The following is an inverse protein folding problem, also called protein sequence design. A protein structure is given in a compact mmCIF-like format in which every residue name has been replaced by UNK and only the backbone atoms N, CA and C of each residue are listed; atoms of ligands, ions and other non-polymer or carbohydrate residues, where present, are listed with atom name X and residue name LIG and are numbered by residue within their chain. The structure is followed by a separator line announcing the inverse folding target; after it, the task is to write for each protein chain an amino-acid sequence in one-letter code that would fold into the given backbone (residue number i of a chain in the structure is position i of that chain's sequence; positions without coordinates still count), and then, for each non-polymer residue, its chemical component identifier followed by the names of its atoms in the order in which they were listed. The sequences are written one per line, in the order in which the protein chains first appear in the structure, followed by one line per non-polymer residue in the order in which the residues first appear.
data_IF_599127962759
#
_entry.id   IF_599127962759
#
_cell.length_a   1.000
_cell.length_b   1.000
_cell.length_c   1.000
_cell.angle_alpha   90.00
_cell.angle_beta   90.00
_cell.angle_gamma   90.00
#
_symmetry.space_group_name_H-M   'P 1'
#
loop_
_entity.id
_entity.type
_entity.pdbx_description
1 polymer ?
#
# COMPACT_ATOMS: atom_id res chain seq x y z
N UNK A 1 -10.94 7.42 7.56
CA UNK A 1 -12.41 8.06 7.63
C UNK A 1 -12.35 9.87 7.30
N UNK A 2 -11.83 10.71 8.15
CA UNK A 2 -11.77 11.44 7.64
C UNK A 2 -11.23 11.92 6.26
N UNK A 3 -10.09 11.26 5.90
CA UNK A 3 -9.36 11.66 4.94
C UNK A 3 -10.33 11.24 3.39
N UNK A 4 -10.35 10.15 3.89
CA UNK A 4 -11.48 9.27 3.07
C UNK A 4 -12.71 9.89 2.51
N UNK A 5 -13.04 10.04 3.02
CA UNK A 5 -14.51 11.01 3.41
C UNK A 5 -13.98 12.53 2.04
N UNK A 6 -13.00 12.69 1.67
CA UNK A 6 -13.37 13.94 1.20
C UNK A 6 -12.85 15.05 1.96
N UNK A 7 -12.19 14.78 3.57
CA UNK A 7 -11.33 15.81 3.97
C UNK A 7 -12.61 16.22 6.09
N UNK A 8 -13.78 15.68 5.47
CA UNK A 8 -14.70 16.88 6.18
C UNK A 8 -15.94 15.93 6.34
N UNK A 9 -16.30 15.66 7.82
CA UNK A 9 -17.16 15.32 8.32
C UNK A 9 -18.27 15.74 9.59
N UNK A 10 -19.54 15.36 9.73
CA UNK A 10 -19.97 15.78 10.78
C UNK A 10 -19.76 14.92 11.93
N UNK A 11 -20.00 14.94 12.81
CA UNK A 11 -19.82 14.61 14.36
C UNK A 11 -20.81 12.78 14.36
N UNK A 12 -22.54 13.10 13.37
CA UNK A 12 -23.05 12.39 13.60
C UNK A 12 -22.36 11.23 12.44
N UNK A 13 -22.13 11.71 11.23
CA UNK A 13 -21.55 10.90 10.19
C UNK A 13 -20.12 10.11 10.51
N UNK A 14 -19.50 10.56 11.46
CA UNK A 14 -18.24 9.85 12.72
C UNK A 14 -18.63 9.20 13.50
N UNK A 15 -19.68 8.93 14.02
CA UNK A 15 -20.35 8.52 14.98
C UNK A 15 -20.70 6.83 13.97
N UNK A 16 -21.58 7.30 12.95
CA UNK A 16 -22.38 6.20 12.06
C UNK A 16 -20.90 5.23 11.74
N UNK A 17 -19.91 6.13 11.44
CA UNK A 17 -18.57 5.15 10.42
C UNK A 17 -17.90 4.27 10.98
N UNK A 18 -17.57 5.10 12.73
CA UNK A 18 -17.08 4.66 13.37
C UNK A 18 -17.91 3.03 14.28
N UNK A 19 -18.69 3.19 14.12
CA UNK A 19 -19.49 2.12 15.13
C UNK A 19 -19.74 2.90 16.62
N UNK A 20 -19.34 4.14 17.13
CA UNK A 20 -18.88 4.37 18.44
C UNK A 20 -20.35 5.49 18.87
N UNK A 21 -20.74 5.24 20.16
CA UNK A 21 -21.86 6.18 20.54
C UNK A 21 -20.80 7.44 20.12
N UNK A 22 -22.23 8.42 20.21
CA UNK A 22 -22.31 10.12 19.46
C UNK A 22 -21.26 10.73 21.08
N UNK A 23 -21.49 10.51 22.15
CA UNK A 23 -20.96 11.01 22.97
C UNK A 23 -19.12 10.75 22.98
N UNK A 24 -19.08 9.22 23.25
CA UNK A 24 -17.69 9.00 22.97
C UNK A 24 -16.84 9.69 21.59
N UNK A 25 -17.26 9.61 20.02
CA UNK A 25 -17.32 10.63 19.36
C UNK A 25 -16.77 11.54 19.92
N UNK A 26 -17.75 12.70 20.25
CA UNK A 26 -17.47 14.27 20.58
C UNK A 26 -16.16 14.18 21.44
N UNK A 27 -15.85 13.40 22.58
CA UNK A 27 -14.95 13.32 23.42
C UNK A 27 -13.56 13.16 22.79
N UNK A 28 -13.47 12.13 21.95
CA UNK A 28 -12.48 12.11 20.66
C UNK A 28 -12.15 13.42 20.15
N UNK A 29 -13.16 13.50 19.55
CA UNK A 29 -12.99 14.94 18.12
C UNK A 29 -12.49 15.83 19.37
N UNK A 30 -13.05 16.15 20.31
CA UNK A 30 -12.51 17.32 21.39
C UNK A 30 -10.75 17.46 21.37
N UNK A 31 -11.01 15.74 21.90
CA UNK A 31 -9.64 16.04 22.20
C UNK A 31 -8.86 16.23 21.02
N UNK A 32 -8.72 15.88 20.01
CA UNK A 32 -8.32 16.31 18.85
C UNK A 32 -8.06 17.23 18.24
N UNK A 33 -8.98 18.03 18.30
CA UNK A 33 -8.82 19.69 17.92
C UNK A 33 -8.53 20.41 19.41
N UNK A 34 -8.59 20.03 20.23
CA UNK A 34 -7.46 20.71 21.41
C UNK A 34 -6.27 20.32 21.32
N UNK A 35 -5.58 19.24 20.27
CA UNK A 35 -4.14 18.78 20.07
C UNK A 35 -4.12 18.99 18.69
N UNK A 36 -4.85 19.71 18.25
CA UNK A 36 -4.36 20.45 16.74
C UNK A 36 -4.54 19.29 15.20
N UNK A 37 -4.76 18.12 16.07
CA UNK A 37 -4.62 17.07 15.14
C UNK A 37 -6.04 17.19 14.15
N UNK A 38 -7.27 18.17 14.38
CA UNK A 38 -8.38 17.99 13.89
C UNK A 38 -9.11 19.51 13.88
N UNK A 39 -9.62 19.79 13.45
CA UNK A 39 -10.64 21.58 13.37
C UNK A 39 -11.87 21.47 13.13
N UNK A 40 -12.76 22.10 14.06
CA UNK A 40 -13.61 21.79 13.81
C UNK A 40 -14.19 23.89 12.95
N UNK A 41 -14.97 23.90 11.88
CA UNK A 41 -14.94 24.57 11.11
C UNK A 41 -16.58 25.03 11.64
N UNK A 42 -16.82 26.41 11.11
CA UNK A 42 -17.98 27.49 11.22
C UNK A 42 -19.42 26.41 11.27
N UNK A 43 -19.36 25.42 10.29
CA UNK A 43 -20.31 24.47 9.76
C UNK A 43 -20.43 23.40 10.87
N UNK A 44 -19.73 23.27 12.24
CA UNK A 44 -19.96 22.43 12.90
C UNK A 44 -18.98 20.73 11.92
N UNK A 45 -18.33 20.52 11.14
CA UNK A 45 -17.85 19.99 10.47
C UNK A 45 -16.59 19.65 10.84
N UNK A 46 -15.77 18.68 11.10
CA UNK A 46 -14.68 18.63 11.25
C UNK A 46 -13.94 18.04 9.91
N UNK A 47 -12.45 18.66 10.73
CA UNK A 47 -11.85 18.64 8.85
C UNK A 47 -10.02 18.19 9.84
N UNK A 48 -9.21 17.84 8.68
CA UNK A 48 -7.96 17.58 9.13
C UNK A 48 -7.21 18.96 9.97
N UNK A 49 -6.69 18.80 10.86
CA UNK A 49 -6.09 19.97 11.47
C UNK A 49 -4.52 20.00 10.65
N UNK A 50 -3.60 21.10 10.84
CA UNK A 50 -2.56 21.53 10.27
C UNK A 50 -1.62 20.66 11.24
N UNK A 51 -1.37 20.61 12.22
CA UNK A 51 -0.48 19.64 12.88
C UNK A 51 -0.22 18.16 11.98
N UNK A 52 -0.73 18.08 11.68
CA UNK A 52 -0.61 16.54 10.65
C UNK A 52 -0.02 17.12 9.23
N UNK A 53 0.34 18.45 8.80
CA UNK A 53 1.17 18.31 7.86
C UNK A 53 2.69 17.64 8.13
N UNK A 54 3.40 18.33 9.57
CA UNK A 54 4.37 18.37 9.91
C UNK A 54 4.65 17.07 10.29
N UNK A 55 3.55 16.02 10.43
CA UNK A 55 3.79 14.99 11.10
C UNK A 55 3.79 14.15 9.62
N UNK A 56 2.98 14.34 8.64
CA UNK A 56 3.08 13.56 7.41
C UNK A 56 4.27 13.78 6.51
N UNK A 57 5.08 15.19 6.49
CA UNK A 57 6.39 15.31 6.48
C UNK A 57 7.60 14.43 7.00
N UNK A 58 7.24 14.62 8.26
CA UNK A 58 8.16 13.77 9.15
C UNK A 58 8.34 11.85 8.67
N UNK A 59 6.94 11.41 8.96
CA UNK A 59 6.79 10.48 8.12
C UNK A 59 7.07 9.43 7.07
N UNK A 60 6.85 10.66 5.91
CA UNK A 60 7.00 10.34 4.64
C UNK A 60 8.84 11.16 4.74
N UNK A 61 9.43 11.43 4.90
CA UNK A 61 10.80 11.31 5.18
C UNK A 61 11.36 9.88 5.55
N UNK A 62 10.80 9.67 6.81
CA UNK A 62 11.63 8.44 7.73
C UNK A 62 11.05 7.20 6.69
N UNK A 63 10.20 7.34 6.05
CA UNK A 63 9.40 6.08 5.06
C UNK A 63 9.66 5.68 3.57
N UNK A 64 10.01 6.65 2.94
CA UNK A 64 10.16 6.85 1.83
C UNK A 64 9.90 7.70 0.88
N UNK A 65 10.64 9.14 1.57
CA UNK A 65 10.78 10.58 0.38
C UNK A 65 12.05 10.63 -0.45
N UNK A 66 13.37 9.45 0.43
CA UNK A 66 14.50 9.37 0.01
C UNK A 66 14.87 8.13 -1.24
N UNK A 67 13.53 7.47 -0.82
CA UNK A 67 13.55 6.22 -1.92
C UNK A 67 12.70 6.72 -3.35
N UNK A 68 11.90 7.63 -3.46
CA UNK A 68 11.26 8.23 -4.96
C UNK A 68 11.95 8.52 -5.23
N UNK A 69 13.32 8.75 -5.83
CA UNK A 69 14.36 8.40 -7.27
C UNK A 69 14.05 7.27 -7.91
N UNK A 70 14.37 5.89 -6.95
CA UNK A 70 14.47 4.74 -7.13
C UNK A 70 13.06 4.38 -7.97
N UNK A 71 12.11 4.79 -7.69
CA UNK A 71 10.37 4.47 -8.01
C UNK A 71 10.57 5.60 -9.57
N UNK A 72 11.02 6.39 -9.52
CA UNK A 72 11.20 7.30 -10.74
C UNK A 72 12.01 6.54 -12.08
N UNK A 73 13.15 5.89 -11.35
CA UNK A 73 13.81 5.64 -12.44
C UNK A 73 12.83 4.02 -12.76
N UNK A 74 12.20 3.19 -11.94
CA UNK A 74 11.33 1.83 -12.06
C UNK A 74 10.28 2.54 -13.45
N UNK A 75 9.87 4.00 -12.81
CA UNK A 75 8.58 4.41 -14.08
C UNK A 75 9.42 4.33 -15.65
N UNK A 76 11.01 4.88 -15.78
CA UNK A 76 11.37 5.18 -17.25
C UNK A 76 11.75 4.08 -17.77
N UNK A 77 12.31 3.25 -16.65
CA UNK A 77 12.16 1.53 -17.79
C UNK A 77 11.47 0.62 -18.02
N UNK A 78 10.28 0.88 -17.08
CA UNK A 78 8.89 0.18 -17.55
C UNK A 78 8.16 0.76 -18.04
N UNK A 79 7.47 2.24 -18.15
CA UNK A 79 6.81 2.85 -18.76
C UNK A 79 5.53 3.21 -17.46
N UNK A 80 5.28 2.45 -16.37
CA UNK A 80 4.13 2.20 -15.65
C UNK A 80 4.19 2.78 -14.46
N UNK A 81 3.46 3.10 -13.68
CA UNK A 81 3.20 3.27 -12.43
C UNK A 81 4.19 2.41 -11.49
N UNK A 82 5.09 3.31 -10.74
CA UNK A 82 5.84 2.56 -9.66
C UNK A 82 4.96 3.33 -8.32
N UNK A 83 5.25 1.99 -7.19
CA UNK A 83 4.78 2.25 -6.25
C UNK A 83 5.91 1.90 -5.15
N UNK A 84 5.92 2.48 -3.37
CA UNK A 84 6.50 1.67 -2.56
C UNK A 84 5.28 1.46 -2.07
N UNK A 85 5.57 0.15 -1.03
CA UNK A 85 4.48 -0.29 -0.12
C UNK A 85 5.19 -0.96 0.92
N UNK A 86 4.27 -1.08 2.02
CA UNK A 86 4.64 -1.50 3.40
C UNK A 86 3.47 -2.92 4.07
N UNK A 87 4.31 -3.80 4.75
CA UNK A 87 3.23 -4.33 5.33
C UNK A 87 2.87 -3.69 6.98
N UNK A 88 1.49 -3.44 7.29
CA UNK A 88 1.15 -2.74 8.68
C UNK A 88 0.29 -3.76 8.78
N UNK A 89 0.24 -4.25 10.07
CA UNK A 89 -0.45 -5.50 10.58
C UNK A 89 -0.99 -6.49 9.23
N UNK A 90 -2.42 -6.50 8.78
CA UNK A 90 -2.90 -7.49 7.90
C UNK A 90 -3.25 -7.07 6.52
N UNK A 91 -2.54 -5.42 6.49
CA UNK A 91 -2.90 -4.65 5.42
C UNK A 91 -1.61 -4.07 5.10
N UNK A 92 -1.84 -3.31 3.37
CA UNK A 92 -0.86 -2.86 2.78
C UNK A 92 -1.24 -1.40 2.90
N UNK A 93 0.16 -1.00 3.43
CA UNK A 93 -0.13 0.47 3.02
C UNK A 93 1.07 0.94 2.07
N UNK A 94 0.49 1.86 1.16
CA UNK A 94 1.09 2.68 0.24
C UNK A 94 2.01 3.81 0.84
N UNK A 95 3.23 3.72 0.65
CA UNK A 95 4.28 5.23 1.07
C UNK A 95 4.42 5.83 -0.18
N UNK A 96 4.91 5.97 -0.91
CA UNK A 96 5.02 6.29 -2.03
C UNK A 96 4.95 5.95 -3.72
N UNK A 97 4.57 6.99 -4.31
CA UNK A 97 4.11 6.66 -5.85
C UNK A 97 4.46 7.47 -6.72
N UNK A 98 5.39 6.96 -8.12
CA UNK A 98 5.37 8.14 -8.84
C UNK A 98 4.80 7.44 -10.01
N UNK A 99 3.84 8.62 -10.69
CA UNK A 99 2.63 8.12 -11.76
C UNK A 99 3.41 7.64 -13.13
N UNK A 100 3.24 6.64 -13.81
CA UNK A 100 3.66 6.68 -15.34
C UNK A 100 2.98 8.20 -16.01
N UNK A 101 3.94 8.12 -17.32
CA UNK A 101 3.77 9.49 -18.13
C UNK A 101 2.83 9.12 -19.32
N UNK A 102 1.91 7.89 -19.25
CA UNK A 102 0.34 8.16 -19.80
C UNK A 102 -0.55 8.46 -19.19
N UNK A 103 -1.51 8.80 -20.38
CA UNK A 103 -2.99 8.96 -19.58
C UNK A 103 -3.81 8.20 -18.56
N UNK A 104 -4.22 6.96 -19.44
CA UNK A 104 -4.39 5.75 -18.40
C UNK A 104 -3.42 5.18 -18.16
N UNK A 105 -3.63 5.59 -16.23
CA UNK A 105 -2.71 4.91 -15.64
C UNK A 105 -3.08 4.28 -14.30
N UNK A 106 -2.50 3.79 -13.29
CA UNK A 106 -3.06 3.01 -11.73
C UNK A 106 -2.89 4.27 -11.28
N UNK A 107 -3.83 4.58 -10.48
CA UNK A 107 -3.33 5.60 -9.52
C UNK A 107 -3.97 5.50 -8.26
N UNK A 108 -2.47 5.49 -7.12
CA UNK A 108 -3.23 4.99 -5.89
C UNK A 108 -2.38 6.53 -4.95
N UNK A 109 -2.87 6.39 -3.71
CA UNK A 109 -2.83 7.52 -2.76
C UNK A 109 -1.48 6.81 -2.03
N UNK A 110 -0.60 7.81 -1.70
CA UNK A 110 0.14 7.65 -0.65
C UNK A 110 -0.83 7.41 0.56
N UNK A 111 -0.49 6.11 1.38
CA UNK A 111 -1.35 6.21 3.12
C UNK A 111 -2.43 5.29 2.75
N UNK A 112 -2.97 4.95 1.37
CA UNK A 112 -3.69 4.47 1.36
C UNK A 112 -3.94 2.96 1.88
N UNK A 113 -4.46 1.85 2.25
CA UNK A 113 -4.40 0.66 3.26
C UNK A 113 -5.05 -0.30 2.00
N UNK A 114 -4.61 -0.98 1.91
CA UNK A 114 -5.57 -2.30 0.92
C UNK A 114 -5.27 -3.79 1.80
N UNK A 115 -5.83 -4.71 0.97
CA UNK A 115 -5.86 -6.23 1.72
C UNK A 115 -4.65 -6.86 0.91
N UNK A 116 -3.63 -7.74 1.67
CA UNK A 116 -2.45 -8.00 1.27
C UNK A 116 -2.92 -9.40 0.21
N UNK A 117 -3.85 -9.94 0.28
CA UNK A 117 -4.41 -11.05 -0.98
C UNK A 117 -4.41 -10.93 -1.59
N UNK A 118 -5.26 -9.50 -2.06
CA UNK A 118 -5.38 -9.06 -3.61
C UNK A 118 -4.42 -8.40 -3.99
N UNK A 119 -3.48 -8.29 -3.63
CA UNK A 119 -2.67 -7.49 -4.27
C UNK A 119 -1.29 -7.72 -4.36
N UNK A 120 -0.54 -7.60 -5.62
CA UNK A 120 1.12 -8.35 -5.90
C UNK A 120 1.65 -7.98 -4.90
N UNK A 121 2.18 -6.87 -4.38
CA UNK A 121 3.03 -6.41 -3.19
C UNK A 121 2.41 -6.74 -1.94
N UNK A 122 1.01 -7.15 -1.41
CA UNK A 122 0.62 -7.69 -0.49
C UNK A 122 1.33 -9.43 -0.32
N UNK A 123 0.91 -9.60 -1.93
CA UNK A 123 1.74 -11.61 -2.07
C UNK A 123 3.23 -11.48 -2.16
N UNK A 124 3.80 -10.76 -2.84
CA UNK A 124 5.15 -10.29 -2.39
C UNK A 124 5.51 -10.49 -1.11
N UNK A 125 5.45 -9.61 -0.36
CA UNK A 125 5.22 -9.46 1.61
C UNK A 125 5.13 -10.67 2.14
N UNK A 126 4.03 -11.13 2.17
CA UNK A 126 3.80 -12.37 2.76
C UNK A 126 4.45 -13.67 2.31
N UNK A 127 4.54 -13.75 1.46
CA UNK A 127 6.04 -15.00 0.49
C UNK A 127 7.09 -14.63 1.46
N UNK A 128 7.30 -13.59 2.26
CA UNK A 128 8.73 -13.21 3.01
C UNK A 128 8.69 -13.69 4.42
N UNK A 129 7.27 -13.66 4.55
CA UNK A 129 7.08 -14.92 5.96
C UNK A 129 6.99 -16.45 5.83
N UNK A 130 7.73 -17.09 7.56
CA UNK A 130 7.35 -17.75 7.16
C UNK A 130 5.38 -18.79 7.29
N UNK A 131 5.28 -19.80 6.58
CA UNK A 131 3.89 -20.23 6.06
C UNK A 131 2.44 -20.12 7.34
N UNK A 132 3.07 -20.48 8.71
CA UNK A 132 2.44 -20.32 9.55
C UNK A 132 2.09 -19.03 10.27
N UNK A 133 2.95 -17.83 10.09
CA UNK A 133 2.82 -16.07 10.15
C UNK A 133 1.42 -16.00 9.08
N UNK A 134 2.32 -16.04 7.81
CA UNK A 134 1.54 -15.50 6.46
C UNK A 134 -0.20 -16.01 6.65
N UNK A 135 -0.27 -17.31 7.29
CA UNK A 135 -1.90 -17.90 7.11
C UNK A 135 -2.38 -16.91 8.49
N UNK A 136 -1.83 -16.87 9.80
CA UNK A 136 -2.07 -16.02 10.91
C UNK A 136 -2.83 -14.63 10.63
N UNK A 137 -2.08 -13.77 9.49
CA UNK A 137 -2.67 -12.52 8.67
C UNK A 137 -3.38 -12.70 8.10
N UNK A 138 -3.46 -13.80 7.14
CA UNK A 138 -5.00 -14.33 6.33
C UNK A 138 -6.23 -14.22 7.11
N UNK A 139 -6.15 -14.09 8.51
CA UNK A 139 -6.89 -14.71 9.37
C UNK A 139 -7.79 -16.33 9.20
N UNK A 140 -9.08 -16.39 9.52
CA UNK A 140 -10.12 -17.25 9.94
C UNK A 140 -10.73 -17.18 8.62
N UNK A 141 -11.24 -18.23 7.93
CA UNK A 141 -12.59 -18.25 6.71
C UNK A 141 -11.91 -18.06 5.16
N UNK A 142 -12.41 -17.65 4.65
CA UNK A 142 -12.64 -16.93 3.29
C UNK A 142 -12.42 -15.27 3.15
N UNK A 143 -11.61 -14.96 2.46
CA UNK A 143 -11.24 -13.65 2.31
C UNK A 143 -12.24 -12.92 1.31
N UNK A 144 -12.26 -11.27 1.33
CA UNK A 144 -13.23 -10.73 0.69
C UNK A 144 -12.82 -10.40 -0.89
N UNK A 145 -13.97 -11.02 -1.88
CA UNK A 145 -13.53 -10.47 -2.76
C UNK A 145 -13.45 -9.23 -3.73
N UNK A 146 -12.87 -9.09 -4.42
CA UNK A 146 -13.04 -7.57 -5.21
C UNK A 146 -13.53 -7.74 -6.57
N UNK A 147 -12.90 -8.58 -7.05
CA UNK A 147 -12.55 -9.06 -8.65
C UNK A 147 -13.59 -10.49 -8.84
N UNK A 148 -14.04 -11.22 -9.63
CA UNK A 148 -13.93 -12.39 -9.64
C UNK A 148 -12.61 -13.35 -10.05
N UNK A 149 -11.54 -12.48 -10.00
CA UNK A 149 -10.19 -13.44 -9.76
C UNK A 149 -9.60 -13.19 -8.44
N UNK A 150 -10.35 -12.75 -7.77
CA UNK A 150 -9.40 -12.73 -6.17
C UNK A 150 -9.39 -14.05 -5.50
N UNK A 151 -8.23 -14.43 -5.22
CA UNK A 151 -8.32 -15.34 -4.37
C UNK A 151 -8.59 -15.33 -2.76
N UNK A 152 -9.67 -15.73 -2.55
CA UNK A 152 -10.77 -15.93 -1.28
C UNK A 152 -10.08 -16.64 -0.05
N UNK A 153 -10.29 -18.03 -0.92
CA UNK A 153 -9.57 -19.44 0.06
C UNK A 153 -8.16 -18.99 0.07
N UNK A 154 -7.52 -19.11 1.65
CA UNK A 154 -6.27 -19.19 2.37
C UNK A 154 -5.53 -20.30 1.70
N UNK A 155 -5.80 -21.24 1.48
CA UNK A 155 -5.04 -22.41 1.79
C UNK A 155 -4.77 -22.55 0.30
N UNK A 156 -5.68 -21.48 -1.11
CA UNK A 156 -4.97 -21.74 -2.48
C UNK A 156 -4.07 -20.55 -2.67
N UNK A 157 -4.52 -19.84 -1.10
CA UNK A 157 -3.53 -18.56 -1.70
C UNK A 157 -1.87 -18.93 -0.94
N UNK A 158 -2.06 -19.35 0.03
CA UNK A 158 -0.46 -20.13 0.59
C UNK A 158 -0.05 -21.33 -0.20
N UNK A 159 -0.39 -21.88 -1.11
CA UNK A 159 -0.27 -22.79 -1.86
C UNK A 159 0.62 -21.75 -2.84
N UNK A 160 0.18 -20.77 -3.56
CA UNK A 160 0.40 -19.23 -4.22
C UNK A 160 1.63 -18.68 -3.90
N UNK A 161 1.44 -18.63 -2.78
CA UNK A 161 2.93 -17.90 -2.17
C UNK A 161 3.86 -18.58 -1.78
N UNK A 162 4.09 -20.04 -2.04
CA UNK A 162 5.14 -20.92 -2.69
C UNK A 162 5.26 -20.57 -3.05
N UNK A 163 5.32 -20.41 -4.86
CA UNK A 163 5.25 -20.29 -6.00
C UNK A 163 6.14 -18.79 -6.45
N UNK A 164 5.21 -17.85 -5.29
CA UNK A 164 6.21 -16.18 -5.58
C UNK A 164 7.45 -16.76 -4.94
N UNK A 165 7.78 -17.08 -3.63
CA UNK A 165 8.91 -17.41 -2.81
C UNK A 165 10.01 -18.02 -3.79
N UNK A 166 9.72 -19.51 -4.37
CA UNK A 166 10.43 -19.72 -5.70
C UNK A 166 11.18 -18.59 -7.14
N UNK A 167 9.61 -18.21 -7.25
CA UNK A 167 10.06 -17.51 -8.50
C UNK A 167 10.62 -15.73 -8.13
N UNK A 168 10.20 -15.65 -7.07
CA UNK A 168 11.23 -14.14 -6.52
C UNK A 168 10.21 -12.80 -6.98
N UNK A 169 9.20 -13.12 -7.31
CA UNK A 169 8.06 -12.27 -7.53
C UNK A 169 6.41 -12.50 -7.56
N UNK A 170 5.65 -11.80 -7.40
CA UNK A 170 4.44 -11.26 -7.47
C UNK A 170 3.98 -10.76 -8.44
N UNK A 171 2.36 -11.11 -8.85
CA UNK A 171 1.53 -11.05 -9.48
C UNK A 171 0.08 -10.90 -9.10
N UNK A 172 -0.52 -9.47 -9.55
CA UNK A 172 -1.70 -9.44 -9.50
C UNK A 172 -2.50 -9.30 -10.69
N UNK A 173 -3.10 -10.20 -11.17
CA UNK A 173 -4.17 -10.89 -12.32
C UNK A 173 -5.66 -10.26 -12.18
N UNK A 174 -5.94 -8.72 -11.89
CA UNK A 174 -6.92 -8.11 -11.65
C UNK A 174 -7.63 -7.74 -10.39
N UNK A 175 -6.95 -8.80 -9.67
CA UNK A 175 -7.40 -9.34 -8.39
C UNK A 175 -8.04 -8.48 -7.39
N UNK A 176 -8.00 -7.38 -7.62
CA UNK A 176 -7.47 -6.01 -6.72
C UNK A 176 -8.98 -5.04 -7.54
N UNK A 177 -8.64 -4.95 -9.13
CA UNK A 177 -9.33 -4.11 -9.91
C UNK A 177 -9.44 -4.78 -10.88
N UNK A 178 -10.56 -4.66 -11.84
CA UNK A 178 -10.61 -5.24 -12.86
C UNK A 178 -10.02 -4.44 -14.46
N UNK A 179 -8.60 -5.17 -15.00
CA UNK A 179 -7.72 -4.60 -15.58
C UNK A 179 -7.27 -4.33 -15.67
N UNK A 180 -6.85 -3.67 -14.08
CA UNK A 180 -5.57 -3.85 -13.56
C UNK A 180 -4.28 -5.08 -13.73
N UNK A 181 -3.06 -5.14 -13.86
CA UNK A 181 -2.24 -5.80 -13.24
C UNK A 181 -0.93 -5.50 -13.09
N UNK A 182 -0.28 -5.95 -11.91
CA UNK A 182 0.60 -5.63 -10.98
C UNK A 182 1.57 -6.79 -11.36
N UNK A 183 3.17 -6.31 -11.53
CA UNK A 183 4.36 -6.94 -10.56
C UNK A 183 5.17 -6.28 -9.36
N UNK A 184 5.01 -7.16 -8.37
CA UNK A 184 5.67 -6.65 -7.31
C UNK A 184 6.78 -7.87 -6.78
N UNK A 185 8.24 -7.30 -5.99
CA UNK A 185 8.75 -7.70 -5.70
C UNK A 185 9.03 -7.19 -3.98
N UNK A 186 9.85 -7.73 -3.30
CA UNK A 186 9.74 -7.48 -2.02
C UNK A 186 11.21 -6.88 -2.01
N UNK A 187 11.71 -5.86 -0.98
CA UNK A 187 12.35 -5.30 -0.74
C UNK A 187 13.18 -6.15 0.67
N UNK A 188 15.12 -6.76 -0.25
CA UNK A 188 14.92 -7.57 0.83
C UNK A 188 16.20 -6.90 2.31
N UNK A 189 16.03 -7.65 2.74
CA UNK A 189 16.58 -7.43 4.26
C UNK A 189 16.42 -5.86 4.56
N UNK A 190 15.25 -4.87 4.10
CA UNK A 190 14.69 -3.81 4.80
C UNK A 190 14.36 -4.03 6.45
N UNK A 191 14.19 -3.11 7.21
CA UNK A 191 14.10 -3.26 8.49
C UNK A 191 12.44 -3.28 8.79
N UNK A 192 11.84 -2.76 7.81
CA UNK A 192 10.31 -2.71 7.25
C UNK A 192 9.94 -3.67 6.38
N UNK A 193 8.55 -4.66 6.26
CA UNK A 193 8.70 -5.82 5.29
C UNK A 193 8.09 -4.71 4.20
N UNK A 194 8.99 -4.04 3.31
CA UNK A 194 8.43 -3.32 2.18
C UNK A 194 8.58 -4.19 0.78
N UNK A 195 8.04 -3.59 -0.15
CA UNK A 195 7.90 -4.42 -1.88
C UNK A 195 8.01 -2.85 -2.53
N UNK A 196 8.48 -3.22 -3.78
CA UNK A 196 8.29 -2.11 -4.61
C UNK A 196 7.18 -3.32 -5.93
N UNK A 197 6.51 -2.36 -6.75
CA UNK A 197 5.51 -2.72 -7.80
C UNK A 197 5.65 -1.73 -8.90
N UNK A 198 5.39 -2.04 -10.26
CA UNK A 198 4.87 -1.72 -11.21
C UNK A 198 3.21 -2.13 -11.52
N UNK A 199 2.65 -1.08 -11.58
CA UNK A 199 1.30 -0.84 -12.36
C UNK A 199 0.54 -0.66 -13.19
N UNK A 200 0.28 -1.18 -13.99
CA UNK A 200 -0.68 -0.54 -15.17
C UNK A 200 -2.11 -1.39 -15.97
N UNK A 201 -2.21 -0.92 -16.95
CA UNK A 201 -3.36 -1.61 -17.64
C UNK A 201 -2.82 -2.86 -17.92
N UNK A 202 -4.15 -3.92 -17.83
CA UNK A 202 -3.72 -5.61 -18.13
C UNK A 202 -3.02 -5.53 -19.50
N UNK A 203 -3.40 -4.89 -20.21
CA UNK A 203 -3.55 -4.58 -21.91
C UNK A 203 -1.69 -4.40 -22.38
N UNK A 204 -1.23 -3.41 -21.49
CA UNK A 204 0.23 -3.22 -21.30
C UNK A 204 1.14 -3.91 -20.37
N UNK A 205 0.43 -4.55 -19.49
CA UNK A 205 1.57 -5.62 -18.03
C UNK A 205 1.53 -7.02 -18.61
N UNK A 206 1.93 -7.26 -20.11
CA UNK A 206 2.08 -8.78 -20.78
C UNK A 206 2.85 -9.44 -20.22
N UNK A 207 3.14 -10.67 -19.96
CA UNK A 207 3.98 -11.53 -20.01
C UNK A 207 5.07 -11.01 -20.68
N UNK A 208 5.33 -10.86 -21.67
CA UNK A 208 6.29 -10.38 -22.71
C UNK A 208 6.78 -9.08 -22.01
N UNK A 209 5.75 -8.16 -21.63
CA UNK A 209 6.65 -7.00 -20.52
C UNK A 209 6.54 -7.55 -19.34
N UNK A 210 6.88 -8.41 -18.70
CA UNK A 210 7.23 -8.85 -17.35
C UNK A 210 8.91 -9.43 -17.86
N UNK A 211 9.08 -9.74 -18.88
CA UNK A 211 10.41 -9.96 -18.91
C UNK A 211 11.13 -8.56 -18.75
N UNK A 212 10.67 -7.86 -19.13
CA UNK A 212 11.55 -6.68 -18.61
C UNK A 212 11.13 -5.74 -17.50
N UNK A 213 10.07 -6.34 -16.81
CA UNK A 213 9.66 -5.25 -15.52
C UNK A 213 10.04 -5.79 -14.39
N UNK A 214 10.08 -7.06 -14.63
CA UNK A 214 10.42 -7.99 -12.83
C UNK A 214 11.82 -7.90 -12.94
N UNK A 215 13.15 -8.05 -14.08
CA UNK A 215 14.21 -7.68 -14.01
C UNK A 215 14.65 -6.04 -13.73
N UNK A 216 13.97 -4.84 -13.98
CA UNK A 216 14.25 -3.82 -13.02
C UNK A 216 13.58 -3.46 -11.81
N UNK A 217 12.37 -4.18 -11.40
CA UNK A 217 11.80 -4.13 -10.12
C UNK A 217 13.23 -5.30 -9.52
N UNK A 218 13.41 -6.33 -9.52
CA UNK A 218 14.55 -6.75 -8.37
C UNK A 218 15.68 -5.73 -8.26
N UNK A 219 16.47 -5.46 -9.50
CA UNK A 219 17.35 -4.58 -9.50
C UNK A 219 17.22 -3.30 -8.62
N UNK A 220 15.88 -2.23 -8.62
CA UNK A 220 15.55 -1.38 -7.61
C UNK A 220 15.23 -1.88 -6.68
N UNK A 221 14.64 -3.13 -5.95
CA UNK A 221 14.56 -3.42 -4.62
C UNK A 221 16.42 -3.80 -3.99
N UNK A 222 16.80 -4.20 -4.99
CA UNK A 222 18.59 -4.36 -4.17
C UNK A 222 19.03 -2.68 -4.33
N UNK A 223 19.02 -2.01 -5.13
CA UNK A 223 19.50 -0.47 -4.61
C UNK A 223 18.79 -0.13 -3.31
N UNK A 224 17.64 -0.11 -3.56
CA UNK A 224 16.14 0.33 -2.19
C UNK A 224 16.92 -0.36 -0.79
N UNK A 225 17.81 -1.25 -0.66
CA UNK A 225 17.82 -2.21 0.07
C UNK A 225 19.40 -1.88 0.95
N UNK A 226 20.47 -1.56 -0.20
CA UNK A 226 21.45 -0.92 0.03
C UNK A 226 21.57 0.63 0.60
N UNK A 227 20.67 1.35 0.40
CA UNK A 227 20.57 2.65 0.73
C UNK A 227 19.97 2.52 1.67
N UNK A 228 18.73 2.29 2.30
CA UNK A 228 18.50 1.76 3.71
C UNK A 228 19.18 0.85 4.89
N UNK A 229 19.89 0.02 4.64
CA UNK A 229 21.29 -0.11 5.35
C UNK A 229 22.29 0.80 5.31
N UNK A 230 22.77 1.58 4.95
CA UNK A 230 23.86 2.81 4.72
C UNK A 230 22.81 3.82 5.47
N UNK A 231 21.65 3.92 5.75
CA UNK A 231 21.39 5.41 6.28
C UNK A 231 20.92 4.84 7.93
N UNK A 232 20.65 3.60 8.22
CA UNK A 232 20.31 3.18 9.30
C UNK A 232 21.65 2.66 9.97
N UNK A 233 22.85 3.01 9.40
CA UNK A 233 24.32 2.27 10.34
C UNK A 233 24.85 3.85 10.67
N UNK A 234 24.51 5.14 10.31
CA UNK A 234 24.91 6.30 10.23
C UNK A 234 23.67 6.90 11.74
#
# INVERSE_FOLDING_TARGET
MLADAGGAMGLSELAAASSLPLPTVHRLMRTLVNRGYVRQEASRRYTLGSRLIRLGEISSRMLGTSLRPFLAQLVRLTGETANLAMLDGDEIVYLAQVPSPHQMRMFTEPGRRVRTHATAVGKALLAQLPPAEARALLGPGEMPAFTPTTITDPELLLAHLEVIRQQGYAIDEGEQEIGVRCFAVAVPGAPAALAVSASGPAGRMTDDAAARIVPALTEIAAEISKTIAAEGAG
#
